data_IF_274527024588
#
_entry.id   IF_274527024588
#
_cell.length_a   1.000
_cell.length_b   1.000
_cell.length_c   1.000
_cell.angle_alpha   90.00
_cell.angle_beta   90.00
_cell.angle_gamma   90.00
#
_symmetry.space_group_name_H-M   'P 1'
#
loop_
_entity.id
_entity.type
_entity.pdbx_description
1 polymer ?
#
# COMPACT_ATOMS: atom_id res chain seq x y z
N UNK A 1 1.32 -21.93 2.71
CA UNK A 1 1.92 -20.91 2.72
C UNK A 1 2.36 -20.11 1.94
N UNK A 2 2.05 -18.60 1.97
CA UNK A 2 2.71 -17.79 1.15
C UNK A 2 3.81 -17.35 0.79
N UNK A 3 4.23 -18.08 -0.36
CA UNK A 3 5.39 -17.49 -1.32
C UNK A 3 6.20 -16.49 -0.46
N UNK A 4 6.94 -16.19 0.56
CA UNK A 4 7.68 -15.24 0.94
C UNK A 4 8.31 -14.43 -0.52
N UNK A 5 7.92 -13.24 -0.90
CA UNK A 5 8.77 -12.44 -1.71
C UNK A 5 9.84 -12.25 -1.46
N UNK A 6 10.75 -11.98 -2.51
CA UNK A 6 12.49 -11.92 -1.78
C UNK A 6 12.69 -10.64 -1.21
N UNK A 7 13.51 -9.73 0.08
CA UNK A 7 13.68 -8.76 0.15
C UNK A 7 14.65 -8.07 -0.37
N UNK A 8 14.77 -6.96 -0.30
CA UNK A 8 15.94 -5.96 -0.68
C UNK A 8 15.68 -4.70 0.49
N UNK A 9 17.28 -4.19 0.55
CA UNK A 9 17.35 -3.16 1.61
C UNK A 9 17.56 -1.60 0.84
N UNK A 10 16.53 -1.13 1.18
CA UNK A 10 16.22 0.34 -0.20
C UNK A 10 16.86 1.27 0.63
N UNK A 11 17.78 1.46 -0.84
CA UNK A 11 19.21 2.14 -0.16
C UNK A 11 19.96 2.08 1.12
N UNK A 12 21.25 2.57 1.54
CA UNK A 12 22.30 2.16 1.82
C UNK A 12 21.82 1.98 3.57
N UNK A 13 21.27 2.91 4.06
CA UNK A 13 20.69 2.23 5.48
C UNK A 13 19.00 1.96 5.43
N UNK A 14 18.55 1.88 4.74
CA UNK A 14 16.66 2.31 4.22
C UNK A 14 16.40 0.56 4.83
N UNK A 15 15.13 0.71 4.83
CA UNK A 15 14.26 -0.75 5.36
C UNK A 15 14.35 -1.84 4.46
N UNK A 16 13.68 -3.06 4.68
CA UNK A 16 14.24 -4.00 4.42
C UNK A 16 12.44 -4.18 3.77
N UNK A 17 12.79 -4.06 2.28
CA UNK A 17 11.09 -4.12 1.61
C UNK A 17 11.27 -5.14 0.88
N UNK A 18 9.63 -5.21 0.33
CA UNK A 18 9.74 -6.84 -0.94
C UNK A 18 9.91 -5.97 -2.08
N UNK A 19 11.33 -7.10 -2.92
CA UNK A 19 11.63 -6.66 -4.16
C UNK A 19 10.70 -6.70 -5.14
N UNK A 20 9.61 -6.89 -4.97
CA UNK A 20 8.37 -6.42 -5.69
C UNK A 20 7.66 -5.90 -4.82
N UNK A 21 7.59 -4.17 -6.00
CA UNK A 21 6.55 -3.42 -5.19
C UNK A 21 4.99 -3.63 -6.00
N UNK A 22 3.98 -3.17 -5.10
CA UNK A 22 2.56 -2.66 -5.73
C UNK A 22 2.22 -0.97 -5.96
N UNK A 23 1.90 -1.49 -7.13
CA UNK A 23 1.87 0.01 -7.49
C UNK A 23 0.02 0.53 -7.47
N UNK A 24 -0.54 1.44 -6.21
CA UNK A 24 -2.07 1.29 -6.28
C UNK A 24 -2.72 2.10 -7.37
N UNK A 25 -1.79 2.66 -7.77
CA UNK A 25 -2.96 3.29 -9.50
C UNK A 25 -3.47 2.59 -10.06
N UNK A 26 -3.84 1.30 -9.85
CA UNK A 26 -5.33 0.42 -10.32
C UNK A 26 -6.13 0.45 -8.99
N UNK A 27 -6.22 1.22 -7.84
CA UNK A 27 -7.48 0.85 -6.71
C UNK A 27 -8.13 2.63 -6.78
N UNK A 28 -7.31 3.12 -7.97
CA UNK A 28 -8.42 4.64 -7.98
C UNK A 28 -9.24 4.76 -9.00
N UNK A 29 -10.31 4.91 -8.57
CA UNK A 29 -11.49 4.88 -9.39
C UNK A 29 -11.22 5.90 -10.17
N UNK A 30 -10.78 6.74 -10.21
CA UNK A 30 -10.93 8.11 -11.10
C UNK A 30 -9.86 8.34 -12.73
N UNK A 31 -8.83 7.16 -12.21
CA UNK A 31 -7.51 7.22 -12.86
C UNK A 31 -7.98 5.88 -13.91
N UNK A 32 -8.45 4.48 -13.46
CA UNK A 32 -9.00 3.24 -13.87
C UNK A 32 -10.02 2.44 -13.97
N UNK A 33 -11.60 3.54 -13.86
CA UNK A 33 -12.58 3.26 -14.05
C UNK A 33 -13.17 2.43 -12.41
N UNK A 34 -14.41 2.52 -12.31
CA UNK A 34 -14.74 1.18 -11.55
C UNK A 34 -13.55 0.71 -10.92
N UNK A 35 -12.87 1.36 -9.32
CA UNK A 35 -12.35 0.24 -8.66
C UNK A 35 -13.20 -0.89 -7.64
N UNK A 36 -14.33 -0.64 -7.68
CA UNK A 36 -15.09 -1.44 -6.43
C UNK A 36 -15.70 -0.47 -5.49
N UNK A 37 -16.46 -1.28 -4.64
CA UNK A 37 -16.45 -1.23 -3.29
C UNK A 37 -15.51 -0.31 -2.41
N UNK A 38 -15.56 0.26 -1.05
CA UNK A 38 -14.44 0.59 -0.09
C UNK A 38 -14.13 -1.10 0.28
N UNK A 39 -14.59 -2.00 0.66
CA UNK A 39 -14.43 -2.89 1.63
C UNK A 39 -13.53 -3.74 0.26
N UNK A 40 -14.12 -4.02 -0.79
CA UNK A 40 -13.19 -5.03 -1.85
C UNK A 40 -12.03 -3.87 -1.95
N UNK A 41 -11.43 -2.95 -1.93
CA UNK A 41 -10.58 -2.42 -1.94
C UNK A 41 -9.28 -2.56 -0.64
N UNK A 42 -10.19 -2.41 0.16
CA UNK A 42 -9.35 -2.58 1.27
C UNK A 42 -9.38 -4.25 1.48
N UNK A 43 -10.11 -5.22 0.95
CA UNK A 43 -9.76 -6.84 0.95
C UNK A 43 -8.29 -7.04 -0.02
N UNK A 44 -8.51 -6.40 -1.12
CA UNK A 44 -7.35 -6.09 -1.82
C UNK A 44 -6.17 -6.00 -0.91
N UNK A 45 -6.01 -5.16 -0.37
CA UNK A 45 -4.83 -4.62 0.22
C UNK A 45 -4.25 -5.35 1.58
N UNK A 46 -5.49 -6.48 1.95
CA UNK A 46 -5.10 -7.37 3.05
C UNK A 46 -4.20 -8.51 2.15
N UNK A 47 -4.70 -8.87 1.11
CA UNK A 47 -4.41 -9.37 -0.11
C UNK A 47 -2.90 -9.09 -0.43
N UNK A 48 -2.51 -8.47 -0.91
CA UNK A 48 -1.29 -7.82 -1.42
C UNK A 48 -0.29 -7.81 0.10
N UNK A 49 -0.91 -7.92 1.19
CA UNK A 49 0.10 -7.72 2.52
C UNK A 49 -0.05 -9.02 2.43
N UNK A 50 -1.06 -10.05 3.07
CA UNK A 50 -0.77 -11.49 3.17
C UNK A 50 0.23 -12.12 1.94
N UNK A 51 0.23 -11.48 0.59
CA UNK A 51 1.41 -12.02 -0.50
C UNK A 51 2.94 -11.47 0.21
N UNK A 52 3.18 -11.02 1.09
CA UNK A 52 4.49 -10.31 1.48
C UNK A 52 4.78 -9.26 0.97
N UNK A 53 3.80 -8.38 0.20
CA UNK A 53 4.34 -6.97 -0.39
C UNK A 53 3.90 -6.05 0.28
N UNK A 54 5.45 -5.67 1.11
CA UNK A 54 5.53 -4.73 1.41
C UNK A 54 6.01 -3.47 1.44
N UNK A 55 6.26 -2.91 -0.26
CA UNK A 55 6.30 -2.11 -0.74
C UNK A 55 5.29 -1.76 -1.35
N UNK A 56 4.66 -0.20 -1.44
CA UNK A 56 3.72 0.06 -1.62
C UNK A 56 3.77 1.38 -2.27
N UNK A 57 3.52 1.63 -3.81
CA UNK A 57 3.76 3.03 -4.15
C UNK A 57 2.33 3.59 -4.82
N UNK A 58 2.48 4.75 -4.42
CA UNK A 58 1.19 5.40 -4.29
C UNK A 58 1.73 7.22 -4.55
N UNK A 59 0.97 7.63 -4.73
CA UNK A 59 1.06 9.29 -5.43
C UNK A 59 -0.29 10.25 -4.80
N UNK A 60 -0.10 11.42 -4.77
CA UNK A 60 -1.08 12.23 -4.89
C UNK A 60 -2.16 12.58 -5.81
N UNK A 61 -1.64 12.22 -6.89
CA UNK A 61 -2.08 12.16 -8.17
C UNK A 61 -3.00 10.85 -8.90
N UNK A 62 -3.26 10.19 -7.53
CA UNK A 62 -3.80 8.30 -7.74
C UNK A 62 -5.52 9.20 -7.24
N UNK A 63 -5.52 9.99 -7.17
CA UNK A 63 -7.20 10.14 -6.63
C UNK A 63 -7.38 10.06 -5.10
N UNK A 64 -8.18 8.91 -4.70
CA UNK A 64 -8.87 8.68 -3.34
C UNK A 64 -7.58 7.66 -2.64
N UNK A 65 -6.74 6.58 -3.53
CA UNK A 65 -6.21 6.01 -3.20
C UNK A 65 -5.25 6.38 -1.36
N UNK A 66 -4.69 7.52 -1.41
CA UNK A 66 -4.14 7.78 0.28
C UNK A 66 -5.23 7.58 0.97
N UNK A 67 -6.52 7.91 0.96
CA UNK A 67 -7.16 8.69 1.89
C UNK A 67 -7.74 6.42 2.46
N UNK A 68 -7.83 5.95 1.06
CA UNK A 68 -8.03 4.32 1.27
C UNK A 68 -6.75 3.71 1.95
N UNK A 69 -5.65 3.98 1.82
CA UNK A 69 -4.38 3.51 2.13
C UNK A 69 -4.25 4.03 3.88
N UNK A 70 -4.51 5.33 4.03
CA UNK A 70 -4.55 5.31 5.84
C UNK A 70 -5.89 4.80 6.63
N UNK A 71 -7.14 4.75 5.62
CA UNK A 71 -8.05 3.68 6.28
C UNK A 71 -7.82 2.16 6.40
N UNK A 72 -6.68 1.70 5.27
CA UNK A 72 -6.32 0.62 6.18
C UNK A 72 -5.39 0.50 6.99
N UNK A 73 -4.55 1.67 6.97
CA UNK A 73 -3.69 1.70 7.86
C UNK A 73 -3.99 1.77 9.79
N UNK A 74 -5.23 2.54 9.70
CA UNK A 74 -5.70 2.62 11.27
C UNK A 74 -6.49 1.35 11.49
N UNK A 75 -7.03 0.74 10.36
CA UNK A 75 -7.76 -0.23 10.50
C UNK A 75 -6.97 -1.34 10.75
N UNK A 76 -5.68 -1.73 10.58
CA UNK A 76 -4.52 -3.04 10.81
C UNK A 76 -3.86 -2.60 11.91
N UNK A 77 -3.03 -1.26 11.69
CA UNK A 77 -2.13 -0.80 12.79
C UNK A 77 -0.63 -1.43 12.27
N UNK A 78 -0.84 -1.73 10.91
CA UNK A 78 0.44 -2.27 10.16
C UNK A 78 1.15 -1.50 9.43
N UNK A 79 1.48 -0.02 9.94
CA UNK A 79 1.90 1.15 9.25
C UNK A 79 3.29 0.90 8.89
N UNK A 80 3.92 0.70 9.87
CA UNK A 80 5.19 0.30 10.44
C UNK A 80 6.23 -1.13 9.30
N UNK A 81 4.88 -1.91 9.34
CA UNK A 81 5.89 -3.19 8.29
C UNK A 81 5.29 -2.65 6.80
N UNK A 82 5.02 -1.30 6.19
CA UNK A 82 5.04 -1.05 4.91
C UNK A 82 5.66 0.50 4.70
N UNK A 83 6.27 0.21 3.58
CA UNK A 83 7.31 1.08 3.40
C UNK A 83 6.17 1.82 2.13
N UNK A 84 6.38 2.78 1.86
CA UNK A 84 5.47 3.40 0.70
C UNK A 84 5.78 4.92 0.23
N UNK A 85 6.19 4.79 -1.19
CA UNK A 85 6.46 6.01 -1.46
C UNK A 85 6.04 7.39 -1.36
N UNK A 86 5.07 7.64 -1.09
CA UNK A 86 3.94 8.63 -0.34
C UNK A 86 2.60 8.51 0.51
N UNK A 87 3.08 9.03 1.74
CA UNK A 87 1.96 8.96 2.50
C UNK A 87 1.94 10.16 3.15
N UNK A 88 0.70 11.23 2.68
CA UNK A 88 0.32 12.62 3.48
C UNK A 88 0.26 12.08 5.28
N UNK A 89 1.44 12.96 5.82
CA UNK A 89 1.38 12.96 7.12
C UNK A 89 0.04 12.51 8.10
N UNK A 90 0.53 10.90 8.27
CA UNK A 90 -0.63 10.43 9.50
C UNK A 90 -0.54 11.17 10.24
N UNK A 91 0.66 12.04 10.88
CA UNK A 91 0.30 12.50 12.62
C UNK A 91 -0.76 14.15 12.59
N UNK A 92 -1.60 13.75 11.17
CA UNK A 92 -3.04 15.09 11.49
C UNK A 92 -4.15 14.18 11.34
N UNK A 93 -4.42 13.21 11.69
CA UNK A 93 -5.59 12.51 11.66
C UNK A 93 -5.68 11.16 12.65
#
# INVERSE_FOLDING_TARGET
MAAQLPTRQLGKDGPWVSALGYGAMGLSSTLYGDAGDEEERLAFLDKVFEMGCTFWDTAEGYGDNEELIGKWFKRTGKRDQVCSTFVLNLESM
#
